data_IF_139962834520
#
_entry.id   IF_139962834520
#
_cell.length_a   1.000
_cell.length_b   1.000
_cell.length_c   1.000
_cell.angle_alpha   90.00
_cell.angle_beta   90.00
_cell.angle_gamma   90.00
#
_symmetry.space_group_name_H-M   'P 1'
#
loop_
_entity.id
_entity.type
_entity.pdbx_description
1 polymer ?
#
# COMPACT_ATOMS: atom_id res chain seq x y z
N UNK A 1 -1.90 11.74 -0.70
CA UNK A 1 -2.78 10.66 0.01
C UNK A 1 -3.46 10.07 -1.69
N UNK A 2 -3.96 8.61 -1.07
CA UNK A 2 -3.95 7.56 -2.42
C UNK A 2 -5.52 7.26 -1.38
N UNK A 3 -6.55 7.00 -3.15
CA UNK A 3 -7.65 6.29 -2.91
C UNK A 3 -7.78 5.04 -3.58
N UNK A 4 -8.06 4.18 -3.29
CA UNK A 4 -7.93 2.70 -3.44
C UNK A 4 -9.43 2.10 -4.29
N UNK A 5 -10.03 1.38 -4.91
CA UNK A 5 -11.68 0.77 -5.15
C UNK A 5 -11.52 -0.55 -5.38
N UNK A 6 -10.20 -1.32 -5.38
CA UNK A 6 -10.15 -2.44 -5.61
C UNK A 6 -9.23 -2.96 -4.58
N UNK A 7 -9.26 -4.27 -4.06
CA UNK A 7 -8.03 -5.09 -3.47
C UNK A 7 -6.32 -5.25 -3.67
N UNK A 8 -6.71 -5.13 -4.91
CA UNK A 8 -5.00 -4.88 -5.76
C UNK A 8 -4.65 -3.70 -5.46
N UNK A 9 -5.39 -2.63 -5.74
CA UNK A 9 -4.79 -1.44 -5.80
C UNK A 9 -4.57 -1.15 -3.99
N UNK A 10 -5.24 -1.66 -3.39
CA UNK A 10 -4.89 -1.11 -1.69
C UNK A 10 -3.45 -1.88 -1.36
N UNK A 11 -3.84 -3.21 -1.98
CA UNK A 11 -2.42 -4.31 -1.57
C UNK A 11 -1.14 -3.21 -2.15
N UNK A 12 -0.83 -2.86 -3.23
CA UNK A 12 -0.01 -2.23 -4.00
C UNK A 12 0.25 -0.77 -3.19
N UNK A 13 -0.73 0.08 -2.80
CA UNK A 13 -0.67 1.11 -2.07
C UNK A 13 -0.04 1.02 -0.54
N UNK A 14 -0.21 -0.37 0.12
CA UNK A 14 -0.03 -0.83 1.61
C UNK A 14 1.35 -0.95 1.31
N UNK A 15 1.57 -1.66 0.56
CA UNK A 15 3.25 -2.43 0.48
C UNK A 15 4.21 -0.79 -0.48
N UNK A 16 3.56 -0.01 -0.83
CA UNK A 16 4.11 1.50 -1.33
C UNK A 16 4.39 2.21 -0.45
N UNK A 17 3.14 2.02 0.93
CA UNK A 17 3.60 3.51 2.02
C UNK A 17 4.45 2.12 3.46
N UNK A 18 4.63 0.94 2.98
CA UNK A 18 4.94 -0.02 4.24
C UNK A 18 5.92 -1.41 3.39
N UNK A 19 6.61 -1.13 3.09
CA UNK A 19 7.32 -2.53 2.20
C UNK A 19 7.35 -4.03 2.96
N UNK A 20 7.51 -3.85 4.61
CA UNK A 20 7.27 -5.07 5.21
C UNK A 20 6.51 -5.58 5.05
N UNK A 21 5.28 -4.85 4.57
CA UNK A 21 3.87 -5.70 4.47
C UNK A 21 3.47 -5.98 3.39
N UNK A 22 4.83 -6.48 2.55
CA UNK A 22 4.40 -7.37 1.68
C UNK A 22 5.56 -8.91 0.83
N UNK A 23 6.92 -9.19 2.57
CA UNK A 23 7.41 -10.32 2.32
C UNK A 23 7.25 -11.47 2.84
N UNK A 24 7.57 -12.57 2.08
CA UNK A 24 7.34 -13.67 2.55
C UNK A 24 7.34 -13.52 4.80
N UNK A 25 6.38 -13.84 5.54
CA UNK A 25 6.31 -14.00 6.46
C UNK A 25 8.12 -14.43 7.15
N UNK A 26 9.09 -13.59 7.72
CA UNK A 26 10.24 -14.08 8.16
C UNK A 26 10.14 -14.82 9.17
N UNK A 27 10.53 -16.27 8.90
CA UNK A 27 10.36 -17.45 9.77
C UNK A 27 11.21 -16.77 11.26
N UNK A 28 10.32 -16.78 12.50
CA UNK A 28 10.71 -16.61 13.96
C UNK A 28 12.17 -17.24 14.40
N UNK A 29 12.58 -18.09 13.34
CA UNK A 29 14.00 -18.77 13.53
C UNK A 29 14.87 -18.08 13.27
N UNK A 30 14.96 -17.04 11.88
CA UNK A 30 15.30 -16.46 11.00
C UNK A 30 16.23 -15.41 11.89
N UNK A 31 17.14 -14.87 11.87
CA UNK A 31 17.64 -13.33 12.15
C UNK A 31 16.79 -12.30 11.78
N UNK A 32 16.83 -11.75 12.01
CA UNK A 32 16.23 -10.27 11.77
C UNK A 32 16.58 -9.46 10.71
N UNK A 33 15.61 -9.61 9.62
CA UNK A 33 16.38 -8.61 8.16
C UNK A 33 16.52 -6.84 8.68
N UNK A 34 17.45 -6.23 8.63
CA UNK A 34 17.68 -5.07 8.74
C UNK A 34 16.12 -4.58 7.57
N UNK A 35 15.23 -4.05 8.57
CA UNK A 35 13.85 -2.97 7.68
C UNK A 35 14.65 -1.79 7.06
N UNK A 36 14.12 -1.83 5.69
CA UNK A 36 14.21 -0.45 4.88
C UNK A 36 14.06 0.30 5.64
N UNK A 37 14.95 1.78 6.05
CA UNK A 37 14.54 2.93 6.72
C UNK A 37 13.16 3.64 5.71
N UNK A 38 12.04 4.04 6.69
CA UNK A 38 10.60 4.16 6.18
C UNK A 38 10.70 5.58 5.27
N UNK A 39 10.40 5.71 4.36
CA UNK A 39 10.26 6.53 3.27
C UNK A 39 9.02 7.80 3.72
N UNK A 40 8.33 6.59 4.18
CA UNK A 40 6.56 7.74 4.94
C UNK A 40 6.72 7.64 6.33
N UNK A 41 6.32 8.56 6.99
CA UNK A 41 5.95 8.71 8.38
C UNK A 41 5.45 10.01 8.89
N UNK A 42 4.49 10.15 9.40
CA UNK A 42 3.77 9.20 9.76
C UNK A 42 2.70 8.31 8.74
N UNK A 43 2.75 7.26 8.54
CA UNK A 43 1.49 6.73 7.57
C UNK A 43 0.06 6.21 8.68
N UNK A 44 -0.89 7.44 7.64
CA UNK A 44 -2.04 7.12 9.22
C UNK A 44 -2.62 5.55 8.40
N UNK A 45 -3.64 5.07 9.19
CA UNK A 45 -4.66 3.90 9.10
C UNK A 45 -5.80 4.28 8.21
N UNK A 46 -5.90 2.89 7.21
CA UNK A 46 -6.80 2.77 6.29
C UNK A 46 -8.06 3.34 6.81
N UNK A 47 -8.44 4.41 5.95
CA UNK A 47 -9.71 5.06 6.04
C UNK A 47 -11.14 4.62 5.07
N UNK A 48 -12.39 4.10 5.57
CA UNK A 48 -13.07 3.79 4.75
C UNK A 48 -14.33 4.37 4.48
N UNK A 49 -15.41 4.61 3.60
CA UNK A 49 -16.52 5.21 3.69
C UNK A 49 -17.48 5.50 5.13
N UNK A 50 -17.76 6.17 5.16
CA UNK A 50 -18.81 6.34 6.74
C UNK A 50 -20.44 5.79 5.94
N UNK A 51 -21.15 5.51 6.51
CA UNK A 51 -22.53 5.72 5.99
C UNK A 51 -23.28 7.16 5.57
N UNK A 52 -23.04 7.98 6.09
CA UNK A 52 -23.34 9.43 5.12
C UNK A 52 -23.13 8.94 3.93
N UNK A 53 -21.21 8.81 3.65
CA UNK A 53 -20.61 9.41 2.52
C UNK A 53 -21.44 7.80 1.32
N UNK A 54 -21.62 6.66 2.05
CA UNK A 54 -22.02 5.50 1.33
C UNK A 54 -23.79 6.10 0.68
N UNK A 55 -24.60 6.79 1.64
CA UNK A 55 -25.86 6.80 1.56
C UNK A 55 -25.52 7.91 0.48
N UNK A 56 -25.14 9.04 0.08
CA UNK A 56 -25.20 10.11 -0.67
C UNK A 56 -24.33 9.78 -1.90
N UNK A 57 -23.27 8.18 -2.20
CA UNK A 57 -22.57 8.34 -2.95
C UNK A 57 -22.49 6.10 -2.55
N UNK A 58 -23.16 5.60 -3.31
CA UNK A 58 -22.66 4.42 -3.39
C UNK A 58 -21.84 3.57 -4.24
N UNK A 59 -21.05 4.63 -4.93
CA UNK A 59 -19.72 3.87 -5.53
C UNK A 59 -18.87 4.30 -4.81
N UNK A 60 -19.01 4.81 -3.74
CA UNK A 60 -17.53 5.06 -2.57
C UNK A 60 -17.57 4.02 -1.84
N UNK A 61 -18.24 2.86 -2.00
CA UNK A 61 -18.68 1.47 -1.14
C UNK A 61 -17.14 0.97 -1.07
N UNK A 62 -16.44 0.43 -1.67
CA UNK A 62 -15.16 -0.02 -2.29
C UNK A 62 -13.86 0.90 -1.94
N UNK A 63 -14.17 2.08 -1.45
CA UNK A 63 -13.00 2.88 -1.37
C UNK A 63 -12.42 2.85 -0.30
N UNK A 64 -10.81 2.99 -0.24
CA UNK A 64 -9.77 2.70 1.10
C UNK A 64 -9.17 4.05 0.52
N UNK A 65 -8.94 4.86 1.76
CA UNK A 65 -8.00 6.07 1.83
C UNK A 65 -6.51 5.60 2.78
N UNK A 66 -5.83 5.62 2.28
CA UNK A 66 -4.46 5.87 2.51
C UNK A 66 -3.55 6.95 2.42
N UNK A 67 -2.68 7.55 3.30
CA UNK A 67 -1.71 8.72 3.72
C UNK A 67 -0.62 8.29 4.19
N UNK A 68 0.31 9.29 4.21
CA UNK A 68 1.33 9.38 5.05
C UNK A 68 2.58 10.39 4.75
N UNK A 69 2.86 11.02 5.18
CA UNK A 69 3.81 11.80 5.15
C UNK A 69 5.58 11.60 4.64
N UNK A 70 6.01 12.23 3.96
CA UNK A 70 7.08 12.16 3.04
C UNK A 70 8.65 12.37 4.13
N UNK A 71 8.89 11.73 3.82
CA UNK A 71 10.41 11.61 4.70
C UNK A 71 11.61 12.47 3.88
N UNK A 72 12.80 12.69 4.67
CA UNK A 72 13.99 13.41 3.92
C UNK A 72 14.36 12.44 3.31
N UNK A 73 14.13 11.32 3.29
CA UNK A 73 15.09 9.99 2.46
C UNK A 73 14.56 10.08 1.02
N UNK A 74 16.03 9.99 0.36
CA UNK A 74 15.84 10.06 -1.25
C UNK A 74 14.31 9.15 -1.72
N UNK A 75 13.97 8.79 -3.29
CA UNK A 75 13.05 8.14 -3.61
C UNK A 75 13.71 6.89 -3.95
N UNK A 76 13.13 5.72 -3.73
CA UNK A 76 13.57 4.22 -4.06
C UNK A 76 13.21 4.26 -5.47
N UNK A 77 14.21 3.36 -5.88
CA UNK A 77 13.73 2.80 -7.46
C UNK A 77 11.92 2.27 -7.30
N UNK A 78 11.87 2.21 -8.58
CA UNK A 78 10.23 1.75 -8.61
C UNK A 78 10.46 0.03 -9.11
N UNK A 79 9.95 -1.05 -7.94
CA UNK A 79 9.87 -2.33 -8.47
C UNK A 79 8.49 -2.86 -8.71
N UNK A 80 8.07 -2.95 -9.38
CA UNK A 80 6.90 -3.42 -9.77
C UNK A 80 6.16 -5.26 -8.82
N UNK A 81 7.09 -6.00 -9.10
CA UNK A 81 6.99 -7.33 -8.49
C UNK A 81 7.48 -6.92 -7.15
N UNK A 82 8.11 -5.93 -6.46
CA UNK A 82 8.16 -6.17 -5.19
C UNK A 82 7.01 -5.32 -4.58
N UNK A 83 5.88 -4.36 -5.62
CA UNK A 83 4.54 -3.80 -4.83
C UNK A 83 3.63 -4.64 -5.46
N UNK A 84 3.55 -6.07 -5.85
CA UNK A 84 2.57 -6.96 -5.89
C UNK A 84 1.69 -6.70 -7.18
N UNK A 85 2.26 -5.87 -8.06
CA UNK A 85 1.75 -5.44 -9.33
C UNK A 85 1.59 -6.81 -10.40
N UNK A 86 0.72 -7.31 -11.20
CA UNK A 86 0.67 -8.03 -12.14
C UNK A 86 1.46 -8.31 -12.99
N UNK A 87 2.00 -9.47 -13.70
CA UNK A 87 2.66 -9.14 -14.73
C UNK A 87 1.76 -9.45 -16.05
N UNK A 88 1.21 -8.83 -16.73
CA UNK A 88 0.39 -9.13 -17.68
C UNK A 88 1.28 -8.98 -18.82
N UNK A 89 0.94 -10.28 -19.68
CA UNK A 89 1.34 -10.17 -21.16
C UNK A 89 0.79 -9.35 -22.16
N UNK A 90 1.62 -8.38 -22.63
CA UNK A 90 1.06 -7.67 -23.35
C UNK A 90 0.32 -8.14 -24.70
N UNK A 91 -0.80 -8.10 -24.94
CA UNK A 91 -1.38 -9.06 -26.25
C UNK A 91 -0.67 -8.34 -27.61
N UNK A 92 0.44 -8.90 -28.34
CA UNK A 92 1.02 -8.40 -29.43
C UNK A 92 -0.44 -9.04 -30.57
#
# INVERSE_FOLDING_TARGET
AVVSFHSLEDRIVKRFFDPDKGGPTASRHLPQVEAEPRRWQPVAKAVKPGAAELARNPRSRSAVLRSGTRSSLAARPVNRRGLGVPDYRSAE
#
